data_IF_619001938507
#
_entry.id   IF_619001938507
#
_cell.length_a   1.000
_cell.length_b   1.000
_cell.length_c   1.000
_cell.angle_alpha   90.00
_cell.angle_beta   90.00
_cell.angle_gamma   90.00
#
_symmetry.space_group_name_H-M   'P 1'
#
loop_
_entity.id
_entity.type
_entity.pdbx_description
1 polymer ?
#
# COMPACT_ATOMS: atom_id res chain seq x y z
N UNK A 1 15.43 -20.25 9.58
CA UNK A 1 14.09 -19.42 9.91
C UNK A 1 13.10 -19.71 9.51
N UNK A 2 12.04 -20.10 10.29
CA UNK A 2 10.47 -20.84 10.16
C UNK A 2 9.79 -19.28 10.74
N UNK A 3 8.90 -19.30 10.03
CA UNK A 3 7.71 -18.06 10.76
C UNK A 3 6.25 -18.45 10.41
N UNK A 4 5.28 -18.77 11.53
CA UNK A 4 4.35 -19.52 11.50
C UNK A 4 3.10 -18.92 11.58
N UNK A 5 2.39 -18.47 11.28
CA UNK A 5 0.84 -17.84 11.91
C UNK A 5 0.36 -18.42 13.10
N UNK A 6 -0.01 -17.83 14.00
CA UNK A 6 -0.93 -18.48 15.52
C UNK A 6 -2.47 -17.71 14.45
N UNK A 7 -2.89 -19.95 14.78
CA UNK A 7 -4.18 -19.85 14.61
C UNK A 7 -5.33 -18.91 15.24
N UNK A 8 -6.39 -18.74 14.95
CA UNK A 8 -7.58 -17.32 15.48
C UNK A 8 -6.56 -16.33 15.78
N UNK A 9 -5.08 -16.13 16.05
CA UNK A 9 -5.01 -14.75 16.70
C UNK A 9 -4.01 -15.03 15.50
N UNK A 10 -4.58 -13.51 14.72
CA UNK A 10 -4.58 -12.95 13.63
C UNK A 10 -2.79 -11.75 14.19
N UNK A 11 -2.48 -11.77 15.42
CA UNK A 11 -1.81 -10.40 16.12
C UNK A 11 -0.31 -11.43 16.40
N UNK A 12 -0.59 -12.40 16.18
CA UNK A 12 0.71 -13.08 17.14
C UNK A 12 1.21 -14.08 15.89
N UNK A 13 2.47 -14.25 15.55
CA UNK A 13 3.75 -14.77 14.95
C UNK A 13 4.27 -15.66 15.48
N UNK A 14 4.63 -16.97 15.34
CA UNK A 14 5.57 -18.10 16.06
C UNK A 14 7.09 -17.57 15.37
N UNK A 15 7.88 -18.02 15.81
CA UNK A 15 9.18 -17.96 14.74
C UNK A 15 10.27 -18.78 15.85
N UNK A 16 10.62 -19.66 14.90
CA UNK A 16 11.57 -20.60 15.27
C UNK A 16 13.20 -20.60 14.26
N UNK A 17 14.24 -19.95 15.26
CA UNK A 17 15.23 -20.36 14.45
C UNK A 17 15.81 -21.59 14.86
N UNK A 18 16.47 -22.51 13.67
CA UNK A 18 16.94 -23.39 13.94
C UNK A 18 18.69 -23.62 13.38
N UNK A 19 19.29 -23.68 14.14
CA UNK A 19 20.86 -24.22 14.02
C UNK A 19 21.18 -24.65 12.79
N UNK A 20 22.38 -24.18 12.33
CA UNK A 20 22.62 -24.32 10.69
C UNK A 20 22.77 -26.10 10.37
N UNK A 21 21.93 -26.72 9.79
CA UNK A 21 22.29 -28.32 9.83
C UNK A 21 24.01 -28.18 9.46
N UNK A 22 25.06 -29.03 10.55
CA UNK A 22 26.25 -29.20 9.98
C UNK A 22 26.26 -30.37 8.59
N UNK A 23 25.27 -31.24 8.87
CA UNK A 23 25.29 -31.83 7.89
C UNK A 23 24.09 -31.96 6.32
N UNK A 24 23.77 -31.89 5.45
CA UNK A 24 22.85 -32.31 4.16
C UNK A 24 21.57 -33.18 4.97
N UNK A 25 22.06 -34.16 5.84
CA UNK A 25 20.90 -35.36 6.16
C UNK A 25 20.67 -35.40 7.68
N UNK A 26 21.11 -34.39 8.27
CA UNK A 26 21.00 -33.63 9.82
C UNK A 26 19.45 -32.88 9.65
N UNK A 27 18.67 -33.09 10.61
CA UNK A 27 17.24 -32.87 11.00
C UNK A 27 17.89 -31.26 11.72
N UNK A 28 17.13 -29.99 11.09
CA UNK A 28 17.91 -29.20 11.75
C UNK A 28 17.22 -28.98 13.70
N UNK A 29 18.01 -28.58 14.16
CA UNK A 29 18.18 -28.22 15.92
C UNK A 29 17.54 -26.81 16.19
N UNK A 30 16.04 -26.73 16.60
CA UNK A 30 15.75 -25.64 17.02
C UNK A 30 16.75 -24.94 18.33
N UNK A 31 16.70 -23.67 18.09
CA UNK A 31 17.97 -23.17 18.48
C UNK A 31 17.01 -21.65 19.82
N UNK A 32 16.15 -21.13 19.38
CA UNK A 32 15.22 -20.02 19.45
C UNK A 32 13.41 -20.29 18.56
N UNK A 33 12.60 -20.49 19.73
CA UNK A 33 11.70 -20.38 19.69
C UNK A 33 10.51 -19.45 20.51
N UNK A 34 9.82 -18.46 19.78
CA UNK A 34 9.32 -17.09 20.53
C UNK A 34 8.18 -16.52 19.76
N UNK A 35 7.02 -16.00 20.53
CA UNK A 35 5.85 -16.03 19.38
C UNK A 35 5.86 -14.22 19.92
N UNK A 36 5.75 -14.00 18.75
CA UNK A 36 5.40 -12.38 18.89
C UNK A 36 4.28 -11.45 18.69
N UNK A 37 3.95 -10.92 19.86
CA UNK A 37 2.36 -9.90 19.40
C UNK A 37 2.35 -8.94 18.89
N UNK A 38 1.85 -8.72 18.08
CA UNK A 38 1.80 -7.26 17.29
C UNK A 38 0.78 -6.38 17.77
N UNK A 39 1.18 -5.13 18.40
CA UNK A 39 0.07 -4.10 18.76
C UNK A 39 -0.45 -3.56 17.38
N UNK A 40 -1.97 -3.03 17.74
CA UNK A 40 -2.68 -2.62 16.72
C UNK A 40 -2.33 -1.30 15.75
N UNK A 41 -0.98 -0.72 16.47
CA UNK A 41 -0.27 -0.21 15.19
C UNK A 41 -0.11 -0.84 13.93
N UNK A 42 1.33 -1.96 14.41
CA UNK A 42 1.82 -2.60 13.62
C UNK A 42 0.35 -3.23 12.42
N UNK A 43 -0.54 -3.85 13.21
CA UNK A 43 -1.17 -4.71 12.39
C UNK A 43 -2.43 -3.99 11.45
N UNK A 44 -2.68 -2.34 11.89
CA UNK A 44 -3.39 -1.51 11.26
C UNK A 44 -2.40 -1.01 9.98
N UNK A 45 -1.24 -0.65 10.05
CA UNK A 45 -0.26 -0.68 9.16
C UNK A 45 -0.10 -1.65 8.05
N UNK A 46 -0.16 -2.77 7.87
CA UNK A 46 -0.55 -4.24 7.22
C UNK A 46 -1.89 -3.99 6.83
N UNK A 47 -2.92 -4.05 7.55
CA UNK A 47 -3.89 -4.14 7.09
C UNK A 47 -4.26 -2.58 5.92
N UNK A 48 -3.86 -1.51 6.47
CA UNK A 48 -3.49 -0.13 4.85
C UNK A 48 -3.17 -0.79 3.81
N UNK A 49 -1.65 -1.41 3.61
CA UNK A 49 -1.03 -1.68 2.53
C UNK A 49 -1.96 -2.90 2.04
N UNK A 50 -2.42 -3.57 2.52
CA UNK A 50 -3.18 -4.79 1.73
C UNK A 50 -4.08 -4.12 1.58
N UNK A 51 -5.10 -2.72 1.74
CA UNK A 51 -6.58 -2.67 1.43
C UNK A 51 -6.00 -1.76 -0.17
N UNK A 52 -5.22 -1.10 0.25
CA UNK A 52 -4.30 -0.32 -0.56
C UNK A 52 -3.71 -0.97 -1.72
N UNK A 53 -3.64 -2.28 -1.69
CA UNK A 53 -3.11 -3.17 -2.59
C UNK A 53 -4.23 -3.57 -3.30
N UNK A 54 -5.44 -4.09 -3.04
CA UNK A 54 -6.70 -4.74 -2.87
C UNK A 54 -7.17 -3.37 -4.00
N UNK A 55 -7.31 -2.49 -3.70
CA UNK A 55 -8.11 -1.46 -4.35
C UNK A 55 -7.35 -1.44 -5.42
N UNK A 56 -5.57 -0.92 -5.81
CA UNK A 56 -5.32 -0.99 -7.08
C UNK A 56 -5.30 -2.05 -7.88
N UNK A 57 -5.58 -3.26 -7.39
CA UNK A 57 -5.85 -4.23 -7.90
C UNK A 57 -7.30 -4.48 -8.72
N UNK A 58 -8.08 -4.13 -7.98
CA UNK A 58 -9.60 -4.19 -8.11
C UNK A 58 -10.05 -2.90 -9.05
N UNK A 59 -8.95 -1.63 -9.37
CA UNK A 59 -9.18 -0.61 -10.01
C UNK A 59 -9.08 -1.03 -11.14
N UNK A 60 -7.75 -1.59 -11.64
CA UNK A 60 -6.63 -2.33 -12.45
C UNK A 60 -8.17 -3.41 -13.44
N UNK A 61 -7.96 -4.43 -12.57
CA UNK A 61 -9.20 -4.91 -12.92
C UNK A 61 -10.34 -4.69 -13.53
N UNK A 62 -10.58 -3.90 -13.24
CA UNK A 62 -11.95 -3.09 -13.74
C UNK A 62 -11.53 -2.57 -14.88
N UNK A 63 -10.25 -1.57 -15.14
CA UNK A 63 -9.72 -0.95 -16.28
C UNK A 63 -9.53 -1.45 -17.59
N UNK A 64 -8.82 -3.03 -16.98
CA UNK A 64 -8.61 -3.61 -17.99
C UNK A 64 -9.86 -4.44 -18.82
N UNK A 65 -10.85 -4.20 -18.34
CA UNK A 65 -12.38 -5.03 -18.70
C UNK A 65 -12.91 -4.24 -19.17
N UNK A 66 -12.84 -2.99 -18.89
CA UNK A 66 -13.11 -1.43 -20.03
C UNK A 66 -12.67 -1.21 -20.95
N UNK A 67 -11.36 -1.36 -20.89
CA UNK A 67 -10.49 -1.58 -22.47
C UNK A 67 -10.73 -2.81 -23.62
N UNK A 68 -10.84 -4.05 -22.86
CA UNK A 68 -11.20 -4.77 -23.70
C UNK A 68 -12.61 -4.80 -24.28
N UNK A 69 -13.59 -4.23 -23.55
CA UNK A 69 -14.66 -3.66 -24.46
C UNK A 69 -14.85 -2.32 -25.23
N UNK A 70 -13.77 -1.96 -25.42
CA UNK A 70 -13.39 -0.51 -26.35
C UNK A 70 -12.19 -0.96 -27.16
N UNK A 71 -11.63 -2.17 -27.32
CA UNK A 71 -10.93 -2.80 -28.22
C UNK A 71 -9.51 -2.48 -28.04
N UNK A 72 -9.43 -0.90 -27.06
CA UNK A 72 -7.99 -0.47 -26.40
C UNK A 72 -6.84 -1.85 -25.97
N UNK A 73 -5.52 -1.38 -26.78
CA UNK A 73 -4.13 -1.96 -26.02
C UNK A 73 -4.31 -2.33 -25.06
N UNK A 74 -4.27 -3.34 -24.63
CA UNK A 74 -4.29 -4.03 -22.73
C UNK A 74 -2.55 -4.20 -22.64
N UNK A 75 -2.32 -2.89 -21.66
CA UNK A 75 -0.89 -3.73 -21.16
C UNK A 75 -0.71 -4.49 -20.27
N UNK A 76 0.11 -6.09 -20.54
CA UNK A 76 0.20 -6.31 -19.16
C UNK A 76 0.58 -5.75 -18.09
N UNK A 77 -0.12 -6.41 -17.15
CA UNK A 77 -0.07 -5.40 -15.74
C UNK A 77 1.76 -6.35 -14.87
N UNK A 78 2.62 -5.37 -14.46
CA UNK A 78 3.70 -5.75 -14.17
C UNK A 78 3.23 -5.72 -12.72
N UNK A 79 3.06 -6.94 -11.51
CA UNK A 79 3.02 -6.97 -10.14
C UNK A 79 4.47 -6.83 -9.66
N UNK A 80 4.69 -5.11 -10.02
CA UNK A 80 5.62 -4.57 -9.41
C UNK A 80 5.42 -4.55 -7.70
N UNK A 81 5.80 -4.88 -6.77
CA UNK A 81 5.76 -4.74 -5.28
C UNK A 81 6.30 -3.32 -5.21
N UNK A 82 5.74 -1.82 -5.37
CA UNK A 82 6.11 -0.50 -5.27
C UNK A 82 5.01 0.69 -5.18
N UNK A 83 4.14 0.03 -3.90
CA UNK A 83 3.24 1.21 -3.64
C UNK A 83 4.20 2.28 -3.34
N UNK A 84 4.38 2.98 -4.76
CA UNK A 84 5.01 4.61 -5.01
C UNK A 84 4.16 5.57 -6.28
N UNK A 85 3.31 6.15 -5.43
CA UNK A 85 3.31 7.45 -6.70
C UNK A 85 3.62 8.24 -5.87
N UNK A 86 5.00 8.54 -6.23
CA UNK A 86 5.57 9.53 -6.42
C UNK A 86 6.48 9.93 -7.59
N UNK A 87 4.86 10.75 -8.28
CA UNK A 87 5.32 11.56 -9.69
C UNK A 87 6.60 12.24 -9.66
N UNK A 88 7.76 11.80 -10.52
CA UNK A 88 8.99 12.36 -11.11
C UNK A 88 9.14 13.87 -10.77
N UNK A 89 9.75 13.83 -9.37
CA UNK A 89 10.78 14.99 -9.00
C UNK A 89 11.64 14.59 -9.22
N UNK A 90 12.87 14.59 -9.94
CA UNK A 90 14.18 14.36 -9.67
C UNK A 90 14.90 15.04 -8.43
N UNK A 91 15.21 14.30 -7.68
CA UNK A 91 16.44 15.05 -6.54
C UNK A 91 16.79 14.34 -6.23
N UNK A 92 17.98 13.85 -6.28
CA UNK A 92 19.01 13.12 -6.09
C UNK A 92 19.38 12.63 -4.43
N UNK A 93 19.92 11.38 -3.96
CA UNK A 93 20.77 11.03 -2.32
C UNK A 93 19.84 11.43 -1.56
N UNK A 94 19.65 10.24 -1.09
CA UNK A 94 19.94 9.49 0.53
C UNK A 94 19.16 8.40 1.41
N UNK A 95 19.10 7.74 1.83
CA UNK A 95 18.24 6.18 2.38
C UNK A 95 17.99 6.66 3.51
N UNK A 96 17.57 7.08 3.96
CA UNK A 96 16.94 7.54 5.57
C UNK A 96 16.80 8.80 6.24
N UNK A 97 14.95 9.07 5.59
CA UNK A 97 14.24 10.07 6.76
C UNK A 97 13.03 9.81 7.13
N UNK A 98 13.42 9.63 8.08
CA UNK A 98 12.35 7.97 9.20
C UNK A 98 11.55 9.42 9.99
N UNK A 99 11.79 10.69 9.68
CA UNK A 99 11.20 12.23 10.31
C UNK A 99 10.92 12.74 9.99
N UNK A 100 9.44 12.89 9.41
CA UNK A 100 8.42 14.09 8.90
C UNK A 100 8.05 14.78 10.58
N UNK A 101 9.31 15.66 11.08
CA UNK A 101 8.80 15.97 12.57
C UNK A 101 7.84 17.39 12.08
N UNK A 102 6.67 17.56 11.98
CA UNK A 102 6.26 19.27 12.73
C UNK A 102 5.32 19.74 11.84
N UNK A 103 3.94 18.98 12.47
CA UNK A 103 2.81 19.99 12.40
C UNK A 103 3.70 21.78 12.20
N UNK A 104 3.37 22.58 11.51
CA UNK A 104 3.35 23.91 10.99
C UNK A 104 3.01 24.21 9.66
N UNK A 105 1.82 24.54 9.59
CA UNK A 105 1.22 25.96 10.28
C UNK A 105 1.41 26.87 8.99
N UNK A 106 1.47 27.00 7.79
CA UNK A 106 0.67 28.59 7.65
C UNK A 106 -0.14 28.39 6.66
N UNK A 107 -1.74 28.76 6.89
CA UNK A 107 -2.53 28.96 5.95
C UNK A 107 -2.26 30.57 5.30
N UNK A 108 -2.12 30.70 4.37
CA UNK A 108 -2.14 32.34 3.77
C UNK A 108 -3.58 32.51 3.21
N UNK A 109 -4.04 33.37 3.84
CA UNK A 109 -5.55 33.92 3.49
C UNK A 109 -6.10 34.81 2.39
N UNK A 110 -5.15 35.03 1.72
CA UNK A 110 -5.01 35.65 0.40
C UNK A 110 -4.98 35.46 -0.95
N UNK A 111 -5.24 34.00 -1.37
CA UNK A 111 -5.63 33.52 -2.48
C UNK A 111 -6.95 33.38 -2.86
N UNK A 112 -7.84 34.21 -3.01
CA UNK A 112 -9.16 33.90 -3.68
C UNK A 112 -9.44 32.92 -4.43
N UNK A 113 -9.35 31.84 -4.70
CA UNK A 113 -9.96 30.68 -5.27
C UNK A 113 -10.94 30.95 -5.65
N UNK A 114 -11.36 31.61 -7.28
CA UNK A 114 -12.38 31.62 -7.74
C UNK A 114 -13.27 30.58 -7.85
N UNK A 115 -14.80 30.53 -7.32
CA UNK A 115 -15.60 30.00 -7.36
C UNK A 115 -15.93 30.38 -8.70
N UNK A 116 -15.91 29.17 -9.70
CA UNK A 116 -16.54 29.21 -11.10
C UNK A 116 -18.11 29.14 -11.09
N UNK A 117 -18.68 30.22 -10.35
CA UNK A 117 -20.15 29.86 -10.89
C UNK A 117 -20.46 30.08 -12.47
N UNK A 118 -20.93 28.69 -12.88
CA UNK A 118 -21.28 29.08 -14.12
C UNK A 118 -22.32 27.57 -13.66
N UNK A 119 -23.57 28.31 -13.55
CA UNK A 119 -24.93 27.19 -13.88
C UNK A 119 -25.07 27.85 -14.92
N UNK A 120 -25.30 27.09 -15.82
CA UNK A 120 -25.46 26.82 -17.43
C UNK A 120 -27.25 26.93 -16.79
N UNK A 121 -28.19 27.84 -17.07
CA UNK A 121 -29.22 27.52 -17.28
C UNK A 121 -29.82 27.59 -18.29
N UNK A 122 -30.46 25.82 -18.96
CA UNK A 122 -30.97 25.63 -20.29
C UNK A 122 -32.00 26.31 -20.67
N UNK A 123 -32.29 27.16 -21.73
CA UNK A 123 -33.10 27.90 -22.48
C UNK A 123 -34.36 26.71 -23.10
N UNK A 124 -35.40 27.04 -22.28
CA UNK A 124 -36.26 26.18 -23.02
C UNK A 124 -37.24 24.76 -22.67
N UNK A 125 -38.38 24.96 -22.29
CA UNK A 125 -39.11 23.94 -22.32
C UNK A 125 -40.50 24.77 -22.15
N UNK A 126 -41.22 25.35 -23.20
CA UNK A 126 -42.70 25.57 -22.79
C UNK A 126 -44.10 24.23 -23.43
N UNK A 127 -44.15 23.59 -22.50
CA UNK A 127 -45.52 22.89 -23.05
C UNK A 127 -46.68 22.84 -22.15
#
# INVERSE_FOLDING_TARGET
>A
MQVTGVEDDSRALNITIHKPASSPHSKPFPILQATFIFSDHIRCIIAKQRLAKGRIQARRMKMQRIAALLDLPIQPTTEVLGFGLGSSTSTQHLPFRFYDQGRRGSSDPTVQRSVFASVDKVPGFQG
#
